data_IF_506198456286
#
_entry.id   IF_506198456286
#
_cell.length_a   1.000
_cell.length_b   1.000
_cell.length_c   1.000
_cell.angle_alpha   90.00
_cell.angle_beta   90.00
_cell.angle_gamma   90.00
#
_symmetry.space_group_name_H-M   'P 1'
#
loop_
_entity.id
_entity.type
_entity.pdbx_description
1 polymer ?
#
# COMPACT_ATOMS: atom_id res chain seq x y z
N UNK A 1 -14.44 9.56 -2.23
CA UNK A 1 -14.36 9.90 -0.96
C UNK A 1 -12.88 10.34 -0.62
N UNK A 2 -11.94 10.48 -0.08
CA UNK A 2 -10.54 10.98 0.52
C UNK A 2 -10.04 10.35 1.13
N UNK A 3 -9.29 9.04 0.91
CA UNK A 3 -8.48 8.60 1.92
C UNK A 3 -7.89 9.28 3.30
N UNK A 4 -8.49 10.38 3.55
CA UNK A 4 -7.86 11.21 5.23
C UNK A 4 -8.99 10.64 5.88
N UNK A 5 -10.10 10.19 5.59
CA UNK A 5 -11.34 9.83 6.71
C UNK A 5 -11.06 7.92 7.33
N UNK A 6 -10.44 7.05 6.81
CA UNK A 6 -9.56 6.32 7.30
C UNK A 6 -8.60 6.25 8.54
N UNK A 7 -8.41 6.13 9.36
CA UNK A 7 -8.24 6.46 10.51
C UNK A 7 -6.90 5.44 10.30
N UNK A 8 -5.65 6.64 10.52
CA UNK A 8 -3.90 5.75 10.81
C UNK A 8 -3.87 4.15 11.65
N UNK A 9 -3.93 3.21 10.90
CA UNK A 9 -3.49 2.15 11.94
C UNK A 9 -2.89 2.34 12.67
N UNK A 10 -3.58 2.25 14.20
CA UNK A 10 -2.74 2.34 15.68
C UNK A 10 -1.69 2.03 15.84
N UNK A 11 -0.97 2.86 16.41
CA UNK A 11 1.01 2.43 15.97
C UNK A 11 1.56 1.29 16.90
N UNK A 12 0.28 1.03 17.43
CA UNK A 12 0.95 -0.86 17.96
C UNK A 12 0.15 -2.05 17.22
N UNK A 13 1.43 -2.41 15.92
CA UNK A 13 1.13 -3.89 15.13
C UNK A 13 1.32 -4.33 16.02
N UNK A 14 0.45 -5.19 16.58
CA UNK A 14 0.19 -6.58 17.80
C UNK A 14 0.31 -7.49 15.91
N UNK A 15 -0.02 -7.39 15.15
CA UNK A 15 0.06 -7.97 13.83
C UNK A 15 0.43 -7.44 12.72
N UNK A 16 1.04 -8.24 11.58
CA UNK A 16 1.39 -8.12 10.21
C UNK A 16 -0.13 -7.31 9.46
N UNK A 17 0.24 -6.79 8.80
CA UNK A 17 -0.84 -5.37 7.87
C UNK A 17 -1.24 -6.53 7.25
N UNK A 18 -2.53 -6.63 6.39
CA UNK A 18 -3.27 -7.26 5.42
C UNK A 18 -2.36 -6.87 3.90
N UNK A 19 -3.00 -7.01 2.82
CA UNK A 19 -2.50 -6.44 1.59
C UNK A 19 -3.29 -5.18 1.24
N UNK A 20 -4.75 -5.31 1.62
CA UNK A 20 -5.44 -4.12 1.72
C UNK A 20 -5.46 -3.07 2.90
N UNK A 21 -4.73 -3.92 3.76
CA UNK A 21 -4.06 -1.86 4.48
C UNK A 21 -2.21 -1.85 3.94
N UNK A 22 -1.46 -2.51 3.39
CA UNK A 22 -0.34 -1.98 2.91
C UNK A 22 -0.82 -1.48 1.81
N UNK A 23 -1.71 -1.45 0.52
CA UNK A 23 -2.32 -1.16 -0.08
C UNK A 23 -2.95 0.21 0.46
N UNK A 24 -3.03 0.88 1.09
CA UNK A 24 -3.91 1.64 1.82
C UNK A 24 -2.78 2.82 2.29
N UNK A 25 -1.67 2.00 3.24
CA UNK A 25 -0.70 2.89 3.53
C UNK A 25 0.24 3.38 2.05
N UNK A 26 0.58 2.67 1.50
CA UNK A 26 1.30 3.19 0.03
C UNK A 26 0.05 3.96 -0.37
N UNK A 27 -1.19 3.99 -0.73
CA UNK A 27 -2.10 5.19 -1.42
C UNK A 27 -1.94 6.49 -0.50
N UNK A 28 -2.08 6.56 0.78
CA UNK A 28 -2.34 7.18 1.43
C UNK A 28 -1.02 8.16 1.50
N UNK A 29 0.37 7.54 2.11
CA UNK A 29 1.83 8.26 1.47
C UNK A 29 2.10 8.75 0.32
N UNK A 30 1.57 8.48 -0.63
CA UNK A 30 1.47 9.08 -2.19
C UNK A 30 0.46 10.29 -2.29
N UNK A 31 -0.68 10.09 -1.47
CA UNK A 31 -1.93 11.05 -1.57
C UNK A 31 -2.32 10.77 -3.23
N UNK A 32 -2.39 9.32 -2.95
CA UNK A 32 -3.43 8.52 -4.15
C UNK A 32 -5.14 8.55 -3.31
N UNK A 33 -6.11 8.35 -4.15
CA UNK A 33 -7.17 8.24 -4.22
C UNK A 33 -7.81 6.99 -4.71
N UNK A 34 -9.44 6.60 -3.51
CA UNK A 34 -9.64 5.32 -3.47
C UNK A 34 -10.95 5.68 -4.73
N UNK A 35 -11.33 5.25 -6.01
CA UNK A 35 -12.23 5.51 -6.60
C UNK A 35 -13.85 4.62 -6.26
N UNK A 36 -14.45 4.70 -6.09
CA UNK A 36 -16.28 4.44 -5.90
C UNK A 36 -15.93 2.93 -6.53
N UNK A 37 -15.08 2.21 -7.14
CA UNK A 37 -15.22 1.00 -8.03
C UNK A 37 -14.24 0.45 -6.89
N UNK A 38 -13.49 1.11 -6.31
CA UNK A 38 -12.39 0.21 -5.73
C UNK A 38 -10.88 0.71 -6.13
N UNK A 39 -11.01 1.15 -7.62
CA UNK A 39 -9.50 1.67 -7.76
C UNK A 39 -8.43 2.26 -7.27
N UNK A 40 -7.20 2.24 -6.91
CA UNK A 40 -6.85 3.51 -7.00
C UNK A 40 -6.04 4.06 -8.09
N UNK A 41 -5.99 5.37 -7.48
CA UNK A 41 -6.38 6.31 -8.74
C UNK A 41 -4.78 7.95 -8.26
N UNK A 42 -3.94 7.58 -9.00
CA UNK A 42 -3.25 9.00 -8.75
C UNK A 42 -3.55 10.28 -9.43
N UNK A 43 -3.30 11.37 -9.16
CA UNK A 43 -3.07 12.81 -9.81
C UNK A 43 -4.65 13.05 -9.71
N UNK A 44 -4.56 14.41 -9.60
CA UNK A 44 -6.00 15.16 -9.55
C UNK A 44 -6.47 15.33 -11.06
N UNK A 45 -6.31 15.41 -11.99
CA UNK A 45 -6.20 16.23 -13.30
C UNK A 45 -6.42 14.61 -14.42
N UNK A 46 -5.13 14.08 -14.50
CA UNK A 46 -5.07 13.19 -15.37
C UNK A 46 -5.38 11.53 -15.16
N UNK A 47 -5.89 11.59 -13.75
CA UNK A 47 -6.59 10.39 -13.19
C UNK A 47 -5.97 9.37 -13.60
N UNK A 48 -4.40 8.72 -13.41
CA UNK A 48 -3.94 7.70 -13.76
C UNK A 48 -4.55 6.28 -12.72
N UNK A 49 -5.04 5.09 -13.10
CA UNK A 49 -5.23 4.27 -12.18
C UNK A 49 -3.82 3.34 -12.40
N UNK A 50 -3.58 3.02 -11.26
CA UNK A 50 -2.16 2.64 -10.21
C UNK A 50 -2.62 1.06 -9.82
N UNK A 51 -3.86 0.43 -9.60
CA UNK A 51 -4.13 -0.79 -9.03
C UNK A 51 -5.62 -0.90 -9.40
N UNK A 52 -5.84 -1.96 -9.41
CA UNK A 52 -7.42 -2.22 -9.37
C UNK A 52 -8.02 -2.61 -8.51
N UNK A 53 -7.44 -2.76 -7.32
CA UNK A 53 -8.15 -2.37 -5.97
C UNK A 53 -6.43 -2.30 -4.97
N UNK A 54 -6.86 -1.78 -3.50
CA UNK A 54 -6.55 -2.07 -2.37
C UNK A 54 -5.20 -3.18 -2.24
N UNK A 55 -5.84 -4.24 -2.11
CA UNK A 55 -5.25 -5.40 -2.15
C UNK A 55 -4.44 -5.69 -2.83
N UNK A 56 -5.09 -5.56 -4.84
CA UNK A 56 -3.69 -5.56 -5.66
C UNK A 56 -2.61 -4.74 -5.75
N UNK A 57 -2.62 -3.45 -5.12
CA UNK A 57 -1.58 -2.50 -4.68
C UNK A 57 -1.05 -3.41 -3.62
N UNK A 58 -1.01 -3.75 -2.11
CA UNK A 58 -0.40 -4.29 -1.64
C UNK A 58 0.20 -5.76 -1.87
N UNK A 59 -0.62 -6.41 -2.12
CA UNK A 59 -0.09 -7.82 -2.86
C UNK A 59 1.08 -7.51 -4.02
N UNK A 60 1.18 -6.78 -4.50
CA UNK A 60 2.18 -6.08 -5.70
C UNK A 60 3.51 -6.03 -4.78
N UNK A 61 3.15 -4.79 -3.66
CA UNK A 61 4.04 -4.54 -3.03
C UNK A 61 4.79 -5.03 -2.35
N UNK A 62 4.23 -6.77 -1.81
CA UNK A 62 4.83 -7.89 -1.15
C UNK A 62 5.76 -8.29 -2.25
N UNK A 63 4.72 -8.63 -3.89
CA UNK A 63 6.09 -9.50 -4.37
C UNK A 63 7.45 -9.13 -5.25
N UNK A 64 6.92 -6.85 -4.86
CA UNK A 64 8.06 -6.95 -5.80
C UNK A 64 9.09 -6.01 -4.68
N UNK A 65 9.18 -6.57 -3.38
CA UNK A 65 9.76 -6.36 -2.32
C UNK A 65 9.58 -4.84 -1.83
N UNK A 66 8.30 -4.26 -2.02
CA UNK A 66 8.14 -2.84 -1.48
C UNK A 66 8.09 -2.80 -0.31
N UNK A 67 7.00 -3.61 0.65
CA UNK A 67 6.90 -4.04 1.73
C UNK A 67 7.07 -5.31 1.80
N UNK A 68 7.60 -5.84 3.44
CA UNK A 68 8.33 -6.27 3.77
C UNK A 68 7.11 -7.19 5.09
N UNK A 69 7.19 -8.57 4.88
CA UNK A 69 6.81 -9.57 5.17
C UNK A 69 6.91 -11.02 5.94
N UNK A 70 7.23 -11.29 7.00
CA UNK A 70 8.23 -13.11 6.85
C UNK A 70 7.22 -13.65 6.18
N UNK A 71 7.74 -14.87 5.40
CA UNK A 71 7.29 -15.36 4.27
C UNK A 71 6.34 -16.89 4.94
N UNK A 72 6.39 -16.97 6.40
CA UNK A 72 5.97 -17.67 7.28
C UNK A 72 5.18 -17.74 9.03
N UNK A 73 4.18 -18.63 8.99
CA UNK A 73 3.28 -18.04 9.78
C UNK A 73 3.89 -17.83 11.46
N UNK A 74 5.25 -18.41 11.67
CA UNK A 74 6.11 -18.72 12.89
C UNK A 74 6.46 -16.92 13.40
N UNK A 75 6.66 -16.08 12.76
CA UNK A 75 6.97 -14.97 13.22
C UNK A 75 6.20 -14.62 14.60
N UNK A 76 6.64 -14.10 15.65
CA UNK A 76 6.52 -14.27 17.48
C UNK A 76 5.71 -13.03 17.21
N UNK A 77 5.03 -12.23 16.68
CA UNK A 77 4.24 -11.36 16.84
C UNK A 77 4.98 -10.07 16.79
N UNK A 78 6.01 -10.34 16.92
CA UNK A 78 7.03 -8.70 16.31
C UNK A 78 6.85 -8.02 15.11
N UNK A 79 5.88 -7.94 14.76
CA UNK A 79 6.01 -7.35 13.19
C UNK A 79 6.95 -6.66 13.44
N UNK A 80 6.97 -6.08 11.47
CA UNK A 80 8.18 -5.15 11.30
C UNK A 80 8.15 -3.46 12.05
N UNK A 81 8.31 -3.45 12.78
CA UNK A 81 8.74 -1.25 12.88
C UNK A 81 8.94 -1.13 11.90
N UNK A 82 9.61 -1.56 11.19
CA UNK A 82 10.35 -1.04 9.52
C UNK A 82 9.62 -1.44 8.80
N UNK A 83 8.69 -1.00 7.83
CA UNK A 83 8.28 -1.44 6.63
C UNK A 83 9.08 -0.67 5.35
N UNK A 84 9.85 -1.27 4.84
CA UNK A 84 10.61 -0.37 3.44
C UNK A 84 10.32 0.44 2.58
N UNK A 85 9.96 1.33 3.38
CA UNK A 85 8.53 2.40 2.52
C UNK A 85 9.51 3.42 1.46
N UNK A 86 10.69 2.90 1.87
CA UNK A 86 11.90 3.65 0.56
C UNK A 86 12.03 3.75 -0.60
N UNK A 87 11.77 2.23 -1.03
CA UNK A 87 11.38 1.38 -2.54
C UNK A 87 10.01 2.10 -3.14
N UNK A 88 9.03 2.09 -2.64
CA UNK A 88 7.91 2.78 -3.48
C UNK A 88 8.52 4.42 -4.04
N UNK A 89 8.45 4.98 -2.35
CA UNK A 89 9.18 6.59 -3.19
C UNK A 89 10.11 6.82 -4.14
N UNK A 90 10.91 6.03 -4.54
CA UNK A 90 12.08 5.84 -5.53
C UNK A 90 11.25 5.99 -6.69
N UNK A 91 10.42 5.05 -6.92
CA UNK A 91 9.35 5.12 -8.32
C UNK A 91 8.45 6.10 -8.35
N UNK A 92 8.31 6.42 -9.86
CA UNK A 92 7.29 7.38 -10.52
C UNK A 92 5.97 6.20 -10.66
N UNK A 93 4.82 7.42 -10.28
CA UNK A 93 3.52 6.84 -10.17
C UNK A 93 3.52 6.09 -11.85
N UNK A 94 4.21 6.14 -12.85
CA UNK A 94 3.99 5.42 -14.20
C UNK A 94 4.47 4.23 -13.60
N UNK A 95 6.02 3.94 -13.69
CA UNK A 95 7.07 2.59 -13.32
C UNK A 95 6.19 1.51 -12.25
N UNK A 96 5.26 2.23 -11.21
CA UNK A 96 4.13 1.46 -9.78
C UNK A 96 3.14 1.18 -11.22
N UNK A 97 2.27 1.77 -11.60
CA UNK A 97 1.41 1.37 -12.79
C UNK A 97 1.60 0.08 -13.64
N UNK A 98 2.79 0.11 -14.25
CA UNK A 98 3.19 -0.93 -14.98
C UNK A 98 3.49 -2.17 -14.01
N UNK A 99 3.82 -2.67 -13.10
CA UNK A 99 4.30 -3.58 -12.39
C UNK A 99 3.31 -4.02 -11.00
N UNK A 100 2.10 -4.01 -11.96
CA UNK A 100 0.76 -4.24 -10.93
C UNK A 100 -0.25 -5.06 -11.52
#
# INVERSE_FOLDING_TARGET
>A
MKLTDVGAPDRSFSRWLSDDEIGQVIAHKRGWRLAPDGRVIAGKILHRTIASSLAALGSAAVANRWASRPAEPRSDGSGPTHMMWGIVDARSDAEIAEQI
#
